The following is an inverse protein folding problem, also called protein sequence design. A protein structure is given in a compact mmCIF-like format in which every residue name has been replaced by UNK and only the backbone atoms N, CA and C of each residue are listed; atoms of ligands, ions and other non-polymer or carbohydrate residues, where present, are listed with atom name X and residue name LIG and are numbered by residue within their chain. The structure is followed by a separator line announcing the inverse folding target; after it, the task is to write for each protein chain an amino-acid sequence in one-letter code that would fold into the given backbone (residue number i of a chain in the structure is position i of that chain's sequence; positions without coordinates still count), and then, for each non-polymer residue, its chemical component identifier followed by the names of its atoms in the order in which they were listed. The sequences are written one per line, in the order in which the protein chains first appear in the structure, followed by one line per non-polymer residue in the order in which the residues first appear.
data_IF_781961624901
#
_entry.id   IF_781961624901
#
_cell.length_a   1.000
_cell.length_b   1.000
_cell.length_c   1.000
_cell.angle_alpha   90.00
_cell.angle_beta   90.00
_cell.angle_gamma   90.00
#
_symmetry.space_group_name_H-M   'P 1'
#
loop_
_entity.id
_entity.type
_entity.pdbx_description
1 polymer ?
#
# COMPACT_ATOMS: atom_id res chain seq x y z
N UNK A 1 -17.02 4.43 -11.95
CA UNK A 1 -16.73 4.01 -10.68
C UNK A 1 -15.80 2.98 -11.43
N UNK A 2 -14.89 2.55 -10.29
CA UNK A 2 -13.76 1.92 -10.53
C UNK A 2 -14.04 0.09 -10.24
N UNK A 3 -13.01 -0.58 -10.97
CA UNK A 3 -13.20 -1.91 -11.15
C UNK A 3 -12.11 -2.40 -9.27
N UNK A 4 -13.39 -3.35 -8.74
CA UNK A 4 -12.72 -4.11 -7.77
C UNK A 4 -13.43 -5.48 -8.21
N UNK A 5 -12.11 -6.76 -7.70
CA UNK A 5 -12.92 -7.95 -7.56
C UNK A 5 -12.72 -8.21 -6.02
N UNK A 6 -14.05 -8.71 -5.84
CA UNK A 6 -15.01 -9.59 -4.73
C UNK A 6 -13.71 -10.97 -3.83
N UNK A 7 -13.48 -10.79 -2.40
CA UNK A 7 -12.82 -11.48 -2.13
C UNK A 7 -13.57 -13.05 -2.59
N UNK A 8 -13.09 -14.32 -2.26
CA UNK A 8 -13.16 -15.75 -2.79
C UNK A 8 -13.47 -16.39 -1.52
N UNK A 9 -12.59 -15.92 -0.27
CA UNK A 9 -13.59 -16.69 0.67
C UNK A 9 -14.69 -16.34 1.49
N UNK A 10 -15.56 -17.19 1.53
CA UNK A 10 -16.91 -17.40 2.18
C UNK A 10 -16.67 -16.78 3.26
N UNK A 11 -15.78 -17.58 4.48
CA UNK A 11 -16.00 -17.45 5.77
C UNK A 11 -15.31 -16.09 6.44
N UNK A 12 -14.48 -15.63 5.49
CA UNK A 12 -14.08 -14.25 5.57
C UNK A 12 -14.88 -12.98 5.13
N UNK A 13 -15.79 -12.95 4.12
CA UNK A 13 -16.95 -12.34 3.53
C UNK A 13 -18.04 -12.67 4.12
N UNK A 14 -18.45 -13.47 4.92
CA UNK A 14 -19.80 -13.84 6.03
C UNK A 14 -19.27 -12.82 7.53
N UNK A 15 -17.86 -13.07 7.86
CA UNK A 15 -17.62 -12.24 9.01
C UNK A 15 -17.64 -10.42 9.00
N UNK A 16 -16.40 -10.43 7.71
CA UNK A 16 -16.69 -8.91 7.26
C UNK A 16 -17.72 -8.30 6.56
N UNK A 17 -18.69 -9.15 6.45
CA UNK A 17 -20.21 -8.03 6.01
C UNK A 17 -20.90 -8.16 7.62
N UNK A 18 -20.52 -8.19 8.35
CA UNK A 18 -21.43 -7.92 9.65
C UNK A 18 -21.54 -6.51 10.12
N UNK A 19 -22.53 -5.90 10.19
CA UNK A 19 -23.03 -4.47 9.92
C UNK A 19 -22.60 -3.86 8.48
N UNK A 20 -22.44 -4.38 7.83
CA UNK A 20 -22.46 -3.82 6.64
C UNK A 20 -23.20 -4.24 5.24
N UNK A 21 -24.40 -4.16 5.71
CA UNK A 21 -25.23 -4.83 4.77
C UNK A 21 -25.55 -6.73 4.99
N UNK A 22 -25.40 -7.24 6.05
CA UNK A 22 -25.28 -8.24 5.98
C UNK A 22 -25.07 -9.08 5.11
N UNK A 23 -24.94 -10.20 5.43
CA UNK A 23 -24.59 -11.71 4.44
C UNK A 23 -25.85 -12.06 4.16
N UNK A 24 -26.12 -12.53 2.90
CA UNK A 24 -27.05 -13.50 2.32
C UNK A 24 -26.61 -14.23 1.15
N UNK A 25 -27.31 -15.45 1.27
CA UNK A 25 -26.42 -16.98 0.72
C UNK A 25 -26.50 -16.69 -1.07
N UNK A 26 -27.12 -15.97 -1.56
CA UNK A 26 -27.39 -15.64 -2.70
C UNK A 26 -26.03 -14.76 -3.20
N UNK A 27 -25.35 -14.02 -2.02
CA UNK A 27 -23.88 -13.10 -2.42
C UNK A 27 -23.06 -14.12 -2.65
N UNK A 28 -23.16 -15.17 -2.36
CA UNK A 28 -22.52 -16.79 -3.42
C UNK A 28 -21.86 -16.29 -4.31
N UNK A 29 -22.59 -15.87 -5.34
CA UNK A 29 -22.56 -15.61 -6.62
C UNK A 29 -21.88 -14.83 -7.16
N UNK A 30 -21.27 -14.02 -6.37
CA UNK A 30 -20.38 -12.74 -6.20
C UNK A 30 -18.74 -13.00 -6.12
N UNK A 31 -18.96 -14.01 -4.92
CA UNK A 31 -17.17 -14.39 -4.76
C UNK A 31 -16.19 -14.45 -5.65
N UNK A 32 -14.99 -13.72 -5.90
CA UNK A 32 -14.21 -13.99 -6.69
C UNK A 32 -14.26 -13.43 -8.19
N UNK A 33 -15.89 -12.98 -8.21
CA UNK A 33 -16.09 -11.71 -9.12
C UNK A 33 -15.68 -10.61 -9.09
N UNK A 34 -15.01 -9.71 -10.47
CA UNK A 34 -15.34 -8.37 -10.81
C UNK A 34 -16.67 -7.63 -10.77
N UNK A 35 -16.70 -6.12 -9.88
CA UNK A 35 -17.89 -5.83 -9.61
C UNK A 35 -17.08 -4.41 -10.49
N UNK A 36 -17.97 -3.44 -10.71
CA UNK A 36 -18.07 -2.13 -10.76
C UNK A 36 -18.65 -1.13 -9.75
N UNK A 37 -17.56 -0.90 -8.78
CA UNK A 37 -18.42 1.00 -7.52
C UNK A 37 -19.23 1.66 -8.50
N UNK A 38 -20.59 1.58 -7.74
CA UNK A 38 -21.38 2.29 -8.63
C UNK A 38 -21.70 3.50 -7.64
N UNK A 39 -21.84 3.42 -5.99
CA UNK A 39 -21.63 4.13 -5.19
C UNK A 39 -20.83 3.74 -3.78
N UNK A 40 -20.21 4.60 -3.48
CA UNK A 40 -19.67 4.89 -1.94
C UNK A 40 -20.49 5.52 -0.77
N UNK A 41 -21.11 5.14 0.23
CA UNK A 41 -21.42 5.33 1.36
C UNK A 41 -21.12 6.26 2.43
N UNK A 42 -21.73 6.52 3.18
CA UNK A 42 -20.91 7.95 3.86
C UNK A 42 -20.23 6.77 5.73
N UNK A 43 -20.96 6.11 5.10
CA UNK A 43 -20.26 5.08 6.36
C UNK A 43 -19.15 4.28 5.70
N UNK A 44 -18.46 4.28 4.48
CA UNK A 44 -17.71 3.97 3.77
C UNK A 44 -18.07 2.63 2.73
N UNK A 45 -19.51 2.18 2.81
CA UNK A 45 -19.91 0.83 2.54
C UNK A 45 -19.80 0.93 0.94
N UNK A 46 -19.53 -0.13 0.25
CA UNK A 46 -19.20 -0.07 -0.97
C UNK A 46 -20.69 -0.50 -1.77
N UNK A 47 -21.44 0.45 -3.04
CA UNK A 47 -22.17 -0.86 -4.00
C UNK A 47 -21.69 -1.19 -5.00
N UNK A 48 -21.60 -2.20 -5.29
CA UNK A 48 -20.82 -2.70 -6.55
C UNK A 48 -21.85 -3.14 -6.84
N UNK A 49 -21.92 -3.24 -8.92
CA UNK A 49 -22.31 -4.00 -9.76
C UNK A 49 -21.63 -5.09 -10.02
N UNK A 50 -22.32 -6.16 -9.94
CA UNK A 50 -21.61 -7.54 -10.39
C UNK A 50 -22.78 -8.24 -11.26
N UNK A 51 -22.36 -8.43 -12.13
CA UNK A 51 -23.10 -9.07 -13.52
C UNK A 51 -24.54 -8.69 -13.79
N UNK A 52 -24.62 -7.24 -13.35
CA UNK A 52 -25.89 -6.41 -13.91
C UNK A 52 -26.54 -6.85 -12.04
N UNK A 53 -26.36 -7.70 -10.73
CA UNK A 53 -26.63 -7.52 -9.44
C UNK A 53 -26.07 -6.53 -8.71
N UNK A 54 -26.71 -5.88 -7.71
CA UNK A 54 -26.35 -4.89 -6.91
C UNK A 54 -26.41 -5.17 -5.23
N UNK A 55 -24.55 -4.84 -5.03
CA UNK A 55 -24.24 -5.84 -3.40
C UNK A 55 -23.97 -4.61 -2.56
N UNK A 56 -24.17 -4.39 -1.41
CA UNK A 56 -23.41 -3.22 -1.18
C UNK A 56 -22.43 -4.57 0.18
N UNK A 57 -20.83 -3.96 0.12
CA UNK A 57 -19.98 -4.61 0.79
C UNK A 57 -19.02 -3.55 1.40
N UNK A 58 -18.64 -4.46 2.04
CA UNK A 58 -17.27 -3.80 3.42
C UNK A 58 -16.12 -4.10 2.29
N UNK A 59 -15.78 -2.37 2.07
CA UNK A 59 -14.07 -2.38 1.35
C UNK A 59 -13.39 -3.28 1.95
N UNK A 60 -13.22 -4.06 2.67
CA UNK A 60 -12.07 -5.38 2.89
C UNK A 60 -12.62 -6.28 2.23
N UNK A 61 -13.61 -6.13 1.60
CA UNK A 61 -14.57 -7.72 1.18
C UNK A 61 -13.86 -7.41 -0.50
N UNK A 62 -13.28 -6.18 -0.90
CA UNK A 62 -12.82 -6.25 -2.57
C UNK A 62 -12.04 -5.51 -2.28
N UNK A 63 -11.40 -6.20 -3.71
CA UNK A 63 -9.37 -5.41 -4.11
C UNK A 63 -9.66 -4.80 -5.13
N UNK A 64 -9.04 -3.33 -5.57
CA UNK A 64 -9.02 -2.53 -6.70
C UNK A 64 -8.11 -3.55 -7.82
N UNK A 65 -8.99 -3.71 -9.32
CA UNK A 65 -8.27 -4.27 -10.22
C UNK A 65 -8.01 -3.06 -11.05
N UNK A 66 -6.63 -2.99 -11.55
CA UNK A 66 -6.57 -2.06 -12.45
C UNK A 66 -6.51 -2.06 -13.60
N UNK A 67 -7.42 -1.37 -13.97
CA UNK A 67 -8.53 -1.16 -15.33
C UNK A 67 -7.02 -1.26 -16.83
N UNK A 68 -7.81 -1.77 -17.35
CA UNK A 68 -7.05 -2.43 -18.54
C UNK A 68 -5.87 -1.30 -19.55
N UNK A 69 -4.50 -1.39 -19.62
CA UNK A 69 -3.77 -0.69 -20.15
C UNK A 69 -3.07 0.59 -19.80
N UNK A 70 -3.43 1.29 -19.15
CA UNK A 70 -2.94 3.16 -18.91
C UNK A 70 -2.79 3.09 -17.01
N UNK A 71 -2.73 1.97 -16.72
CA UNK A 71 -2.43 2.51 -14.63
C UNK A 71 -1.46 1.14 -14.39
N UNK A 72 -0.67 0.93 -14.73
CA UNK A 72 0.42 -0.32 -14.68
C UNK A 72 1.10 0.52 -13.54
N UNK A 73 1.58 1.99 -13.38
CA UNK A 73 2.91 2.08 -12.99
C UNK A 73 3.07 2.49 -11.33
N UNK A 74 1.65 2.06 -10.59
CA UNK A 74 1.61 2.72 -9.20
C UNK A 74 0.91 1.63 -7.93
N UNK A 75 1.59 0.20 -8.37
CA UNK A 75 1.38 -0.96 -7.25
C UNK A 75 2.73 -0.86 -6.67
N UNK A 76 2.54 0.25 -5.40
CA UNK A 76 3.51 0.18 -4.13
C UNK A 76 2.86 -1.10 -3.69
N UNK A 77 3.61 -2.52 -3.36
CA UNK A 77 3.43 -3.75 -2.70
C UNK A 77 3.32 -3.39 -1.21
N UNK A 78 1.93 -3.35 -0.73
CA UNK A 78 2.04 -2.68 1.11
C UNK A 78 2.24 -4.06 1.58
N UNK A 79 3.11 -4.71 1.24
CA UNK A 79 3.22 -5.78 2.20
C UNK A 79 4.65 -6.54 2.17
N UNK A 80 5.70 -6.18 2.54
CA UNK A 80 7.20 -7.11 3.03
C UNK A 80 7.29 -6.75 4.33
N UNK A 81 7.05 -6.79 5.41
CA UNK A 81 7.69 -7.02 6.69
C UNK A 81 8.30 -8.72 6.35
N UNK A 82 9.95 -8.66 6.15
CA UNK A 82 10.91 -9.81 6.36
C UNK A 82 12.28 -9.16 6.25
N UNK A 83 13.40 -9.47 6.80
CA UNK A 83 14.30 -9.11 7.26
C UNK A 83 15.18 -10.03 6.81
N UNK A 84 15.86 -9.54 5.88
CA UNK A 84 17.46 -10.23 5.37
C UNK A 84 18.24 -9.78 4.64
N UNK A 85 19.01 -9.75 5.27
CA UNK A 85 20.88 -9.44 5.06
C UNK A 85 21.14 -10.04 3.94
N UNK A 86 21.49 -9.34 2.91
CA UNK A 86 22.62 -9.75 2.02
C UNK A 86 23.78 -8.40 1.74
N UNK A 87 24.67 -8.79 1.70
CA UNK A 87 26.46 -8.55 1.95
C UNK A 87 26.68 -8.45 0.51
N UNK A 88 26.96 -7.82 0.03
CA UNK A 88 27.78 -7.57 -1.54
C UNK A 88 27.93 -6.37 -1.75
N UNK A 89 28.82 -5.20 -2.08
CA UNK A 89 29.49 -5.15 -3.09
C UNK A 89 30.50 -3.85 -2.54
N UNK A 90 31.62 -4.56 -1.79
CA UNK A 90 32.95 -4.34 -1.89
C UNK A 90 34.02 -4.70 -2.74
N UNK A 91 34.53 -3.34 -3.38
CA UNK A 91 35.09 -3.25 -5.11
C UNK A 91 34.61 -1.81 -5.40
N UNK A 92 35.33 -1.27 -5.75
CA UNK A 92 37.20 -1.10 -6.20
C UNK A 92 37.20 0.56 -5.87
N UNK A 93 38.26 0.60 -5.22
CA UNK A 93 38.72 2.12 -5.18
C UNK A 93 39.28 2.97 -6.35
N UNK A 94 38.79 4.29 -6.64
CA UNK A 94 39.46 5.58 -7.13
C UNK A 94 38.93 6.42 -7.08
N UNK A 95 39.12 7.59 -6.82
CA UNK A 95 39.09 9.16 -7.26
C UNK A 95 38.31 10.01 -7.97
N UNK A 96 38.08 11.58 -7.42
CA UNK A 96 36.62 12.03 -7.41
C UNK A 96 36.58 13.01 -8.51
N UNK A 97 34.75 13.02 -9.29
CA UNK A 97 34.75 13.92 -9.40
C UNK A 97 33.13 14.38 -9.76
N UNK A 98 32.85 15.48 -8.83
CA UNK A 98 31.84 16.08 -9.23
C UNK A 98 29.94 15.71 -8.50
N UNK A 99 29.79 15.35 -7.64
CA UNK A 99 28.24 15.26 -6.82
C UNK A 99 27.75 17.09 -7.26
N UNK A 100 26.41 17.42 -8.09
CA UNK A 100 25.67 18.25 -7.37
C UNK A 100 23.85 17.59 -7.12
N UNK A 101 23.81 17.98 -6.21
CA UNK A 101 22.15 18.28 -5.74
C UNK A 101 22.09 16.63 -5.12
N UNK A 102 21.87 16.84 -3.83
CA UNK A 102 20.73 16.50 -2.96
C UNK A 102 21.61 16.48 -1.42
N UNK A 103 20.67 18.24 -1.17
CA UNK A 103 21.17 18.96 0.53
C UNK A 103 19.94 17.50 1.35
N UNK A 104 20.41 17.05 2.17
CA UNK A 104 19.19 16.36 3.40
C UNK A 104 20.21 16.22 4.73
N UNK A 105 21.54 15.41 4.30
CA UNK A 105 21.95 14.33 5.84
C UNK A 105 22.94 14.84 6.18
N UNK A 106 23.76 16.09 6.75
CA UNK A 106 24.74 15.92 6.84
C UNK A 106 25.04 16.95 8.40
N UNK A 107 23.62 17.31 9.07
CA UNK A 107 23.76 18.16 10.36
C UNK A 107 23.76 17.04 11.67
N UNK A 108 23.56 15.89 11.46
CA UNK A 108 23.69 15.20 13.13
C UNK A 108 24.79 14.00 13.43
N UNK A 109 26.04 13.98 12.61
CA UNK A 109 27.04 13.39 12.54
C UNK A 109 28.13 13.86 13.48
N UNK A 110 28.43 15.22 13.28
CA UNK A 110 29.22 15.90 13.72
C UNK A 110 28.83 16.49 15.39
N UNK A 111 27.98 15.84 16.61
CA UNK A 111 27.51 16.29 17.75
C UNK A 111 28.09 15.22 18.70
N UNK A 112 28.82 14.11 17.87
CA UNK A 112 29.36 12.64 18.77
C UNK A 112 30.91 12.40 18.99
N UNK A 113 31.66 13.10 18.68
CA UNK A 113 32.82 12.98 18.60
C UNK A 113 33.69 13.79 19.83
N UNK A 114 32.86 14.45 20.87
CA UNK A 114 33.48 15.00 21.92
C UNK A 114 34.83 14.63 22.60
N UNK A 115 35.38 16.07 22.77
CA UNK A 115 37.29 16.38 22.97
C UNK A 115 36.97 17.43 23.25
N UNK A 116 37.29 17.81 24.79
CA UNK A 116 37.37 19.03 25.59
C UNK A 116 38.63 19.48 24.87
N UNK A 117 39.07 20.94 25.40
CA UNK A 117 40.03 21.90 25.33
C UNK A 117 40.59 22.26 24.10
N UNK A 118 40.82 23.72 23.87
CA UNK A 118 41.66 24.45 24.42
C UNK A 118 41.10 26.01 23.87
N UNK A 119 40.78 27.08 24.45
CA UNK A 119 41.57 28.30 25.10
C UNK A 119 41.38 29.54 23.62
N UNK A 120 41.00 30.11 24.04
CA UNK A 120 41.00 31.89 23.90
C UNK A 120 40.55 32.22 22.70
N UNK A 121 40.22 33.72 22.88
CA UNK A 121 40.31 34.99 22.38
C UNK A 121 40.89 35.31 21.73
N UNK A 122 40.18 36.17 20.44
CA UNK A 122 40.33 37.36 19.73
C UNK A 122 39.15 37.87 19.20
#
# INVERSE_FOLDING_TARGET
GDMVRIIDDLAKMKDLQKGHGEWIEVMKTALGKTGKITKIYSDGDLRVNVDGQTWTFNPLCVTSVPGTATEMNNTMTANQREEHTHPLLGHLLAEPHQLDLASCDRLVREAAQGHTDVVRDL
#
